data_IF_450783415762
#
_entry.id   IF_450783415762
#
_cell.length_a   1.000
_cell.length_b   1.000
_cell.length_c   1.000
_cell.angle_alpha   90.00
_cell.angle_beta   90.00
_cell.angle_gamma   90.00
#
_symmetry.space_group_name_H-M   'P 1'
#
loop_
_entity.id
_entity.type
_entity.pdbx_description
1 polymer ?
#
# COMPACT_ATOMS: atom_id res chain seq x y z
N UNK A 1 17.25 2.70 2.80
CA UNK A 1 18.14 1.67 1.78
C UNK A 1 16.61 1.19 0.92
N UNK A 2 16.93 0.47 -0.08
CA UNK A 2 15.92 -0.01 -1.24
C UNK A 2 14.86 -1.54 0.01
N UNK A 3 13.57 -1.17 -0.35
CA UNK A 3 13.50 -2.29 0.30
C UNK A 3 13.44 -3.64 -0.71
N UNK A 4 13.49 -5.18 0.64
CA UNK A 4 13.52 -6.17 0.06
C UNK A 4 12.18 -7.11 -0.87
N UNK A 5 12.44 -7.39 -1.84
CA UNK A 5 11.45 -7.93 -3.17
C UNK A 5 10.29 -8.95 -2.29
N UNK A 6 10.59 -9.14 -1.25
CA UNK A 6 9.18 -9.40 -0.52
C UNK A 6 8.83 -8.33 0.43
N UNK A 7 9.27 -7.70 1.12
CA UNK A 7 8.61 -6.52 1.53
C UNK A 7 8.42 -5.46 0.14
N UNK A 8 8.68 -5.15 -1.04
CA UNK A 8 7.60 -4.87 -1.80
C UNK A 8 6.58 -5.28 -2.29
N UNK A 9 6.38 -6.73 -2.13
CA UNK A 9 5.66 -7.26 -2.92
C UNK A 9 4.11 -7.04 -1.66
N UNK A 10 4.94 -7.48 -0.39
CA UNK A 10 3.78 -7.31 0.50
C UNK A 10 3.33 -5.50 0.43
N UNK A 11 3.87 -5.28 0.89
CA UNK A 11 3.30 -3.21 0.14
C UNK A 11 2.78 -2.94 -0.84
N UNK A 12 3.01 -3.58 -2.15
CA UNK A 12 2.01 -3.50 -3.27
C UNK A 12 0.73 -4.20 -2.76
N UNK A 13 0.74 -5.36 -2.44
CA UNK A 13 -0.72 -5.94 -2.06
C UNK A 13 -1.21 -5.33 -1.28
N UNK A 14 -0.64 -5.06 -0.50
CA UNK A 14 -1.44 -3.94 0.92
C UNK A 14 -2.16 -2.99 0.32
N UNK A 15 -0.98 -1.94 -0.48
CA UNK A 15 -1.84 -0.65 -1.28
C UNK A 15 -2.55 -1.55 -2.01
N UNK A 16 -2.77 -1.99 -3.07
CA UNK A 16 -3.53 -2.27 -3.92
C UNK A 16 -4.91 -3.03 -3.26
N UNK A 17 -5.17 -3.59 -2.36
CA UNK A 17 -6.18 -3.88 -1.29
C UNK A 17 -6.82 -2.21 -0.65
N UNK A 18 -6.02 -1.91 -0.11
CA UNK A 18 -6.54 -0.08 0.08
C UNK A 18 -7.08 0.52 -0.96
N UNK A 19 -6.48 0.52 -2.17
CA UNK A 19 -6.73 1.73 -3.51
C UNK A 19 -8.30 0.66 -3.38
N UNK A 20 -8.94 -0.90 -3.52
CA UNK A 20 -9.92 -1.49 -3.75
C UNK A 20 -11.03 -1.02 -2.41
N UNK A 21 -10.42 -0.90 -1.46
CA UNK A 21 -11.04 -0.68 -0.09
C UNK A 21 -11.43 0.70 -0.19
N UNK A 22 -11.03 1.96 -0.66
CA UNK A 22 -11.21 3.34 -0.56
C UNK A 22 -12.23 3.33 -2.33
N UNK A 23 -12.32 2.60 -2.98
CA UNK A 23 -13.56 3.04 -4.24
C UNK A 23 -14.81 2.22 -3.65
N UNK A 24 -14.44 0.64 -2.43
CA UNK A 24 -15.68 -0.19 -2.98
C UNK A 24 -16.35 0.70 -1.25
N UNK A 25 -15.96 1.09 -0.65
CA UNK A 25 -15.86 1.57 0.93
C UNK A 25 -16.06 2.86 0.92
N UNK A 26 -17.24 3.68 0.57
CA UNK A 26 -17.40 5.12 1.54
C UNK A 26 -17.20 5.46 3.12
N UNK A 27 -17.17 4.67 4.28
CA UNK A 27 -16.78 4.01 5.21
C UNK A 27 -15.43 4.73 5.57
N UNK A 28 -14.77 3.40 4.39
CA UNK A 28 -13.47 3.29 4.63
C UNK A 28 -12.44 4.57 4.13
N UNK A 29 -13.10 4.81 2.63
CA UNK A 29 -12.29 6.17 2.19
C UNK A 29 -12.41 7.60 3.28
N UNK A 30 -13.63 7.85 3.61
CA UNK A 30 -13.89 8.30 4.87
C UNK A 30 -12.82 8.47 5.59
N UNK A 31 -12.65 7.10 6.40
CA UNK A 31 -11.19 7.20 7.24
C UNK A 31 -10.54 7.26 7.01
N UNK A 32 -10.02 7.10 5.46
CA UNK A 32 -8.90 7.24 4.91
C UNK A 32 -8.61 8.70 5.06
N UNK A 33 -9.77 9.49 4.88
CA UNK A 33 -9.16 11.09 4.63
C UNK A 33 -9.47 11.70 6.49
N UNK A 34 -9.70 11.57 7.29
CA UNK A 34 -9.84 12.31 8.22
C UNK A 34 -8.65 10.87 9.48
N UNK A 35 -8.32 9.59 9.16
CA UNK A 35 -7.53 9.17 10.54
C UNK A 35 -6.47 8.29 9.37
N UNK A 36 -5.91 8.29 8.19
CA UNK A 36 -5.23 7.15 7.44
C UNK A 36 -4.57 6.39 7.88
N UNK A 37 -4.01 6.88 9.26
CA UNK A 37 -2.88 5.19 10.14
C UNK A 37 -3.53 4.36 10.68
N UNK A 38 -5.03 4.25 10.58
CA UNK A 38 -5.70 2.92 11.28
C UNK A 38 -6.24 2.39 9.81
N UNK A 39 -6.42 3.41 8.87
CA UNK A 39 -7.25 2.46 7.86
C UNK A 39 -5.84 1.97 7.13
N UNK A 40 -4.97 2.54 6.78
CA UNK A 40 -3.80 1.95 6.40
C UNK A 40 -3.31 0.55 7.10
N UNK A 41 -3.51 0.47 8.46
CA UNK A 41 -3.04 -0.53 9.12
C UNK A 41 -4.01 -1.70 9.39
N UNK A 42 -5.20 -1.44 8.93
CA UNK A 42 -6.36 -2.64 8.35
C UNK A 42 -5.86 -2.80 7.09
N UNK A 43 -5.47 -2.74 6.14
CA UNK A 43 -4.86 -3.37 5.12
C UNK A 43 -3.51 -4.06 4.98
N UNK A 44 -2.69 -4.22 5.84
CA UNK A 44 -1.41 -4.48 6.24
C UNK A 44 -0.09 -2.89 5.99
N UNK A 45 -0.78 -1.91 6.41
CA UNK A 45 0.40 -1.12 5.73
C UNK A 45 0.72 -0.67 7.32
N UNK A 46 1.67 -1.00 7.89
CA UNK A 46 2.20 -0.35 9.26
C UNK A 46 3.06 0.78 9.29
N UNK A 47 2.82 1.26 9.77
CA UNK A 47 3.87 2.76 9.71
C UNK A 47 4.02 3.23 11.78
N UNK A 48 5.06 3.90 11.31
CA UNK A 48 6.02 3.99 12.97
C UNK A 48 4.90 5.05 13.30
N UNK A 49 4.57 4.77 14.52
CA UNK A 49 4.07 6.19 15.82
C UNK A 49 4.41 7.60 14.95
N UNK A 50 5.90 7.85 15.23
CA UNK A 50 5.77 9.00 14.58
C UNK A 50 6.14 9.66 13.25
N UNK A 51 5.55 8.55 12.47
CA UNK A 51 5.42 9.17 11.09
C UNK A 51 4.47 9.78 10.91
N UNK A 52 4.79 11.12 9.74
CA UNK A 52 3.96 11.73 9.31
C UNK A 52 3.31 11.16 8.30
N UNK A 53 2.28 11.37 8.08
CA UNK A 53 1.07 10.43 6.60
C UNK A 53 0.56 11.50 6.10
N UNK A 54 0.73 11.97 4.51
CA UNK A 54 0.01 12.29 3.54
C UNK A 54 -0.78 11.71 2.67
N UNK A 55 -1.74 11.61 2.22
CA UNK A 55 -2.65 10.92 1.64
C UNK A 55 -3.38 11.59 0.64
N UNK A 56 -2.71 12.18 -0.75
CA UNK A 56 -2.66 12.55 -1.57
C UNK A 56 -4.53 11.84 -2.83
N UNK A 57 -5.51 12.43 -2.60
CA UNK A 57 -6.45 12.26 -3.40
C UNK A 57 -6.72 12.28 -4.41
N UNK A 58 -6.09 13.62 -5.13
CA UNK A 58 -6.39 13.99 -6.41
C UNK A 58 -6.35 12.41 -8.11
N UNK A 59 -7.11 13.13 -8.37
CA UNK A 59 -7.38 12.25 -9.82
C UNK A 59 -5.68 12.39 -10.47
N UNK A 60 -4.98 11.18 -11.02
CA UNK A 60 -3.79 11.86 -11.40
C UNK A 60 -3.87 12.57 -12.92
N UNK A 61 -3.12 13.53 -12.45
CA UNK A 61 -3.76 14.64 -13.91
C UNK A 61 -3.04 14.56 -14.79
N UNK A 62 -1.40 13.83 -14.97
CA UNK A 62 -0.10 13.31 -15.74
C UNK A 62 -0.48 11.83 -15.49
N UNK A 63 -0.63 10.90 -16.01
CA UNK A 63 -0.78 9.47 -16.01
C UNK A 63 0.19 8.83 -15.20
N UNK A 64 1.35 9.61 -15.07
CA UNK A 64 2.51 9.02 -14.43
C UNK A 64 2.37 8.74 -12.74
N UNK A 65 1.55 10.00 -11.93
CA UNK A 65 1.65 10.37 -10.97
C UNK A 65 0.45 9.44 -9.81
N UNK A 66 0.36 8.09 -10.40
CA UNK A 66 0.08 7.18 -9.85
C UNK A 66 0.41 5.54 -10.14
N UNK A 67 1.59 5.54 -10.24
CA UNK A 67 2.25 3.94 -11.03
C UNK A 67 2.63 3.17 -9.74
N UNK A 68 2.36 1.94 -9.60
CA UNK A 68 2.98 1.03 -8.27
C UNK A 68 4.43 1.62 -8.12
N UNK A 69 4.95 1.80 -9.01
CA UNK A 69 7.07 2.02 -8.81
C UNK A 69 6.94 3.78 -8.22
N UNK A 70 6.12 4.25 -8.54
CA UNK A 70 6.15 5.71 -7.88
C UNK A 70 5.46 5.32 -6.54
N UNK A 71 4.75 4.97 -6.21
CA UNK A 71 4.27 4.69 -4.60
C UNK A 71 5.12 3.76 -4.18
N UNK A 72 6.13 2.82 -4.47
CA UNK A 72 6.72 2.11 -3.46
C UNK A 72 8.42 3.21 -3.69
N UNK A 73 8.55 3.89 -4.71
CA UNK A 73 9.43 4.59 -4.08
C UNK A 73 9.21 5.69 -2.98
N UNK A 74 8.09 6.34 -2.86
CA UNK A 74 7.42 7.59 -1.99
C UNK A 74 7.48 6.36 -0.86
N UNK A 75 7.18 5.36 -0.57
CA UNK A 75 7.24 4.60 0.87
C UNK A 75 8.67 4.75 1.28
N UNK A 76 9.41 4.34 0.17
CA UNK A 76 10.76 4.08 1.11
C UNK A 76 11.65 5.29 1.14
N UNK A 77 11.12 6.27 0.40
CA UNK A 77 11.51 7.59 0.94
C UNK A 77 11.05 8.34 2.55
N UNK A 78 9.86 8.11 2.97
CA UNK A 78 9.03 7.69 3.90
C UNK A 78 9.77 6.62 5.16
N UNK A 79 9.99 5.61 4.78
CA UNK A 79 11.45 5.53 5.68
C UNK A 79 12.49 5.75 6.04
N UNK A 80 12.91 6.76 5.16
CA UNK A 80 14.39 7.67 5.09
C UNK A 80 14.05 8.73 6.30
N UNK A 81 12.64 8.97 5.51
CA UNK A 81 12.72 10.25 6.33
C UNK A 81 11.63 10.84 7.41
N UNK A 82 10.54 9.75 7.36
CA UNK A 82 9.54 9.80 8.67
C UNK A 82 8.61 10.45 7.71
N UNK A 83 7.77 10.68 7.06
CA UNK A 83 7.14 11.56 5.77
C UNK A 83 6.95 10.37 4.80
N UNK A 84 5.92 9.73 5.05
CA UNK A 84 5.22 8.80 4.15
C UNK A 84 3.93 9.53 3.15
N UNK A 85 3.88 9.41 2.10
CA UNK A 85 3.15 10.30 1.18
C UNK A 85 2.63 8.91 0.29
N UNK A 86 1.06 9.02 -0.01
CA UNK A 86 0.27 8.03 -0.80
C UNK A 86 -0.61 8.64 -1.88
N UNK A 87 -0.66 7.95 -2.82
CA UNK A 87 -1.44 8.29 -3.87
C UNK A 87 -2.81 7.79 -3.40
N UNK A 88 -3.95 8.10 -3.70
CA UNK A 88 -4.57 6.87 -3.50
C UNK A 88 -6.20 8.21 -4.20
N UNK A 89 -6.42 7.78 -5.62
CA UNK A 89 -6.99 8.68 -5.98
C UNK A 89 -8.99 8.48 -5.73
N UNK A 90 -9.44 9.08 -6.03
CA UNK A 90 -10.84 8.84 -5.59
C UNK A 90 -11.36 8.42 -6.16
N UNK A 91 -11.23 8.15 -7.76
CA UNK A 91 -11.95 6.93 -8.40
C UNK A 91 -10.65 5.90 -9.24
N UNK A 92 -11.17 4.92 -9.33
CA UNK A 92 -10.12 3.24 -10.01
C UNK A 92 -10.13 4.08 -11.30
N UNK A 93 -8.80 4.10 -11.73
CA UNK A 93 -8.05 4.64 -13.02
C UNK A 93 -7.94 2.96 -13.78
N UNK A 94 -8.44 2.84 -14.90
CA UNK A 94 -8.67 2.01 -15.67
C UNK A 94 -7.55 0.57 -16.37
N UNK A 95 -6.23 1.57 -15.33
CA UNK A 95 -4.63 1.01 -15.98
C UNK A 95 -4.22 0.14 -15.20
N UNK A 96 -5.02 0.01 -13.64
CA UNK A 96 -4.84 -1.06 -12.37
C UNK A 96 -5.35 -2.49 -13.37
N UNK A 97 -5.14 -2.50 -14.46
CA UNK A 97 -5.75 -4.02 -14.75
C UNK A 97 -4.01 -4.56 -15.59
N UNK A 98 -3.48 -3.89 -15.57
CA UNK A 98 -1.84 -3.92 -15.63
C UNK A 98 -0.62 -4.33 -14.63
N UNK A 99 -1.76 -4.85 -13.39
CA UNK A 99 -1.32 -5.45 -12.08
C UNK A 99 -0.94 -6.61 -12.81
N UNK A 100 0.55 -6.79 -13.26
CA UNK A 100 1.25 -8.31 -13.74
C UNK A 100 0.83 -9.25 -12.59
N UNK A 101 -0.18 -10.32 -13.02
CA UNK A 101 -0.33 -11.26 -12.24
C UNK A 101 1.01 -11.49 -10.99
N UNK A 102 1.86 -12.01 -11.49
CA UNK A 102 3.18 -11.99 -10.93
C UNK A 102 3.12 -11.17 -9.77
N UNK A 103 2.94 -10.02 -9.55
CA UNK A 103 3.34 -9.18 -8.70
C UNK A 103 1.85 -9.35 -7.62
N UNK A 104 0.52 -9.54 -8.08
CA UNK A 104 -0.30 -10.25 -7.38
C UNK A 104 -0.65 -11.46 -6.93
N UNK A 105 0.33 -12.59 -7.62
CA UNK A 105 0.46 -13.66 -6.44
C UNK A 105 1.35 -14.21 -5.57
N UNK A 106 2.28 -12.89 -5.40
CA UNK A 106 3.10 -12.70 -4.20
C UNK A 106 2.46 -12.46 -3.08
N UNK A 107 0.97 -11.84 -2.74
CA UNK A 107 0.04 -11.59 -1.92
C UNK A 107 -0.59 -12.48 -1.44
N UNK A 108 -0.63 -13.70 -2.10
CA UNK A 108 -1.89 -15.01 -1.58
C UNK A 108 -1.02 -15.85 -1.01
N UNK A 109 0.40 -15.62 -0.98
CA UNK A 109 1.34 -16.25 -0.11
C UNK A 109 1.25 -15.64 1.33
N UNK A 110 0.09 -15.92 2.35
CA UNK A 110 -0.44 -15.77 3.68
C UNK A 110 0.83 -16.19 4.56
N UNK A 111 1.80 -15.26 4.56
CA UNK A 111 3.03 -15.45 5.69
C UNK A 111 2.21 -14.41 7.06
N UNK A 112 1.09 -14.26 7.93
CA UNK A 112 1.43 -13.80 9.30
C UNK A 112 2.08 -14.10 9.96
N UNK A 113 3.18 -13.87 10.05
CA UNK A 113 4.38 -13.81 11.23
C UNK A 113 4.06 -14.54 12.68
N UNK A 114 4.83 -16.08 12.91
CA UNK A 114 5.06 -16.20 14.07
C UNK A 114 5.07 -17.58 14.22
N UNK A 115 6.14 -18.26 13.62
CA UNK A 115 6.75 -19.41 14.56
C UNK A 115 7.94 -19.82 14.32
N UNK A 116 9.28 -19.69 14.44
CA UNK A 116 10.39 -20.29 15.29
C UNK A 116 10.58 -21.97 15.33
N UNK A 117 9.62 -22.47 15.25
CA UNK A 117 9.47 -23.80 16.01
C UNK A 117 8.52 -24.92 14.38
N UNK A 118 9.40 -26.33 14.53
CA UNK A 118 8.33 -26.90 14.24
C UNK A 118 8.37 -27.58 12.08
N UNK A 119 9.28 -28.06 11.82
CA UNK A 119 8.87 -29.72 10.86
C UNK A 119 8.42 -29.85 9.46
N UNK A 120 9.77 -29.98 8.74
CA UNK A 120 9.23 -31.18 7.68
C UNK A 120 8.54 -31.65 8.40
N UNK A 121 7.32 -32.28 6.69
CA UNK A 121 7.46 -33.95 7.12
C UNK A 121 6.73 -34.24 5.69
#
# INVERSE_FOLDING_TARGET
MALSEQARADFVGAYTRTLIAAWSNEEFAAKLESDPRPALAENGIELPADAKIKVDRSDPSDGHQGTLDTQVALFEEGQKTGVYEFHIPTSPQVDMAELNEDELAGVAGGDFYCCPCCCCT
#
